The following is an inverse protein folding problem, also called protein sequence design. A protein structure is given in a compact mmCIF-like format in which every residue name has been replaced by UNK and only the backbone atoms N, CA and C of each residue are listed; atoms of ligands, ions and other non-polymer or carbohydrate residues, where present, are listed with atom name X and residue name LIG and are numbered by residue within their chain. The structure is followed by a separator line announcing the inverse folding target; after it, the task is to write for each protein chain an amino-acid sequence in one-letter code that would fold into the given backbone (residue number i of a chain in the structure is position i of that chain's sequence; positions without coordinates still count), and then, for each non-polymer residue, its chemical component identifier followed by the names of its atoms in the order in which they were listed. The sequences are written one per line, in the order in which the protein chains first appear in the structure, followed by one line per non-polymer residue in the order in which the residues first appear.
data_IF_743817865062
#
_entry.id   IF_743817865062
#
_cell.length_a   1.000
_cell.length_b   1.000
_cell.length_c   1.000
_cell.angle_alpha   90.00
_cell.angle_beta   90.00
_cell.angle_gamma   90.00
#
_symmetry.space_group_name_H-M   'P 1'
#
loop_
_entity.id
_entity.type
_entity.pdbx_description
1 polymer ?
#
# COMPACT_ATOMS: atom_id res chain seq x y z
N UNK A 1 -11.36 7.71 -5.84
CA UNK A 1 -10.73 6.46 -6.09
C UNK A 1 -10.17 5.88 -6.92
N UNK A 2 -11.09 5.44 -8.20
CA UNK A 2 -11.25 4.90 -9.33
C UNK A 2 -10.01 5.74 -9.82
N UNK A 3 -9.95 7.18 -10.05
CA UNK A 3 -8.68 7.69 -11.11
C UNK A 3 -7.21 7.60 -10.16
N UNK A 4 -7.17 7.16 -9.17
CA UNK A 4 -6.33 7.54 -8.27
C UNK A 4 -5.66 5.64 -8.44
N UNK A 5 -6.41 4.57 -8.83
CA UNK A 5 -6.17 2.90 -9.20
C UNK A 5 -5.82 3.14 -10.39
N UNK A 6 -6.54 3.21 -11.43
CA UNK A 6 -6.15 4.00 -12.73
C UNK A 6 -4.85 4.07 -13.20
N UNK A 7 -4.43 5.44 -12.38
CA UNK A 7 -3.09 6.09 -12.25
C UNK A 7 -2.07 5.28 -11.69
N UNK A 8 -2.11 3.92 -10.67
CA UNK A 8 -1.53 3.35 -9.98
C UNK A 8 -1.06 2.01 -10.95
N UNK A 9 -2.09 1.69 -11.86
CA UNK A 9 -2.04 0.51 -12.82
C UNK A 9 -1.01 0.94 -14.11
N UNK A 10 -1.34 2.54 -14.56
CA UNK A 10 -0.42 3.19 -15.54
C UNK A 10 1.08 2.82 -14.90
N UNK A 11 1.52 3.07 -13.77
CA UNK A 11 2.50 3.34 -13.36
C UNK A 11 2.88 1.83 -12.85
N UNK A 12 2.38 0.80 -12.73
CA UNK A 12 2.53 -0.59 -12.94
C UNK A 12 3.28 -1.11 -14.28
N UNK A 13 2.43 -0.70 -15.24
CA UNK A 13 2.96 -1.37 -16.56
C UNK A 13 3.97 -0.71 -17.16
N UNK A 14 4.26 1.07 -16.65
CA UNK A 14 5.19 1.67 -16.86
C UNK A 14 6.55 0.75 -16.79
N UNK A 15 6.50 0.73 -15.11
CA UNK A 15 7.70 -0.08 -14.30
C UNK A 15 7.87 -1.26 -14.45
N UNK A 16 6.88 -2.41 -15.11
CA UNK A 16 7.14 -3.61 -15.63
C UNK A 16 7.85 -3.32 -17.54
N UNK A 17 7.76 -2.70 -18.10
CA UNK A 17 8.32 -1.55 -19.38
C UNK A 17 9.38 -1.45 -19.45
N UNK A 18 9.88 -0.86 -17.96
CA UNK A 18 11.21 -0.09 -17.68
C UNK A 18 12.26 -1.32 -17.14
N UNK A 19 11.42 -2.96 -17.23
CA UNK A 19 12.53 -3.66 -16.04
C UNK A 19 12.15 -3.58 -14.75
N UNK A 20 11.85 -2.53 -14.12
CA UNK A 20 11.53 -2.08 -12.88
C UNK A 20 10.94 -3.11 -12.16
N UNK A 21 11.09 -3.84 -11.22
CA UNK A 21 10.49 -5.11 -10.98
C UNK A 21 9.68 -4.66 -8.91
N UNK A 22 10.00 -3.45 -8.73
CA UNK A 22 9.45 -2.89 -7.60
C UNK A 22 8.63 -1.74 -7.51
N UNK A 23 7.55 -1.59 -7.60
CA UNK A 23 6.71 0.24 -6.94
C UNK A 23 6.52 0.28 -5.67
N UNK A 24 6.19 1.21 -4.97
CA UNK A 24 6.06 1.53 -3.50
C UNK A 24 4.97 2.45 -3.97
N UNK A 25 4.08 2.32 -2.62
CA UNK A 25 2.34 2.83 -2.49
C UNK A 25 1.98 2.93 -1.44
N UNK A 26 0.78 3.91 -0.83
CA UNK A 26 0.38 3.96 -0.11
C UNK A 26 -1.02 3.06 0.27
N UNK A 27 -1.37 2.31 1.42
CA UNK A 27 -2.43 1.73 1.64
C UNK A 27 -3.74 2.44 2.14
N UNK A 28 -4.14 3.45 1.44
CA UNK A 28 -5.25 4.22 1.47
C UNK A 28 -5.71 3.49 2.78
N UNK A 29 -6.23 4.36 3.65
CA UNK A 29 -7.24 4.49 4.39
C UNK A 29 -8.08 5.60 4.59
N UNK A 30 -9.53 4.93 5.65
CA UNK A 30 -10.60 6.29 5.59
C UNK A 30 -10.52 6.66 7.20
N UNK A 31 -9.76 7.99 7.46
CA UNK A 31 -9.55 7.99 8.50
C UNK A 31 -10.72 7.92 9.79
N UNK A 32 -11.58 8.41 8.84
CA UNK A 32 -13.01 8.13 9.96
C UNK A 32 -13.57 7.01 10.09
N UNK A 33 -12.88 6.01 9.85
CA UNK A 33 -13.27 4.51 10.01
C UNK A 33 -11.88 3.52 10.72
N UNK A 34 -12.40 2.75 11.68
CA UNK A 34 -11.75 1.87 12.29
C UNK A 34 -11.09 1.13 11.33
N UNK A 35 -9.83 0.46 12.12
CA UNK A 35 -8.66 -0.54 11.07
C UNK A 35 -9.77 -1.73 10.80
N UNK A 36 -10.69 -2.37 11.58
CA UNK A 36 -10.86 -3.62 10.45
C UNK A 36 -12.27 -3.34 9.21
N UNK A 37 -12.94 -2.05 9.20
CA UNK A 37 -13.41 -1.22 8.37
C UNK A 37 -12.52 -1.27 7.32
N UNK A 38 -11.82 -0.35 7.41
CA UNK A 38 -10.48 -0.03 6.37
C UNK A 38 -10.25 -0.94 6.32
N UNK A 39 -9.98 -2.60 6.29
CA UNK A 39 -9.31 -3.71 6.17
C UNK A 39 -10.15 -4.07 5.72
N UNK A 40 -11.09 -4.69 5.43
CA UNK A 40 -12.28 -4.98 4.62
C UNK A 40 -12.44 -4.24 3.26
N UNK A 41 -12.54 -2.82 3.60
CA UNK A 41 -12.33 -2.05 2.38
C UNK A 41 -11.31 -2.30 1.58
N UNK A 42 -9.70 -2.75 1.99
CA UNK A 42 -8.91 -3.18 1.01
C UNK A 42 -9.28 -4.12 0.42
N UNK A 43 -9.48 -5.59 1.16
CA UNK A 43 -9.37 -7.00 0.51
C UNK A 43 -10.60 -6.89 -0.54
N UNK A 44 -11.28 -5.52 -0.95
CA UNK A 44 -12.18 -5.30 -2.04
C UNK A 44 -11.47 -4.59 -3.16
N UNK A 45 -10.41 -4.12 -3.04
CA UNK A 45 -9.62 -3.38 -4.16
C UNK A 45 -8.44 -3.97 -4.19
N UNK A 46 -7.04 -4.46 -3.41
CA UNK A 46 -6.01 -4.55 -3.60
C UNK A 46 -6.34 -5.77 -4.47
N UNK A 47 -6.43 -7.11 -4.29
CA UNK A 47 -6.10 -8.28 -5.03
C UNK A 47 -6.51 -7.79 -6.53
N UNK A 48 -7.10 -7.56 -6.93
CA UNK A 48 -7.39 -6.64 -8.66
C UNK A 48 -6.09 -6.29 -9.12
N UNK A 49 -5.72 -5.28 -8.13
CA UNK A 49 -4.61 -4.12 -8.16
C UNK A 49 -3.39 -5.04 -7.79
N UNK A 50 -3.19 -6.27 -6.83
CA UNK A 50 -1.83 -7.28 -6.99
C UNK A 50 -1.95 -8.12 -8.29
N UNK A 51 -2.86 -8.35 -8.67
CA UNK A 51 -3.02 -9.44 -9.83
C UNK A 51 -2.52 -8.56 -11.16
N UNK A 52 -2.77 -7.83 -11.60
CA UNK A 52 -2.38 -6.72 -12.44
C UNK A 52 -1.17 -6.35 -12.32
N UNK A 53 -0.58 -6.00 -11.33
CA UNK A 53 0.90 -6.19 -10.59
C UNK A 53 1.55 -7.55 -11.26
N UNK A 54 1.17 -8.44 -11.15
CA UNK A 54 1.29 -9.93 -11.34
C UNK A 54 1.85 -10.12 -12.78
N UNK A 55 1.25 -9.21 -13.48
CA UNK A 55 1.03 -9.91 -15.05
C UNK A 55 2.18 -9.05 -15.75
N UNK A 56 2.50 -7.56 -15.18
CA UNK A 56 3.76 -7.09 -14.85
C UNK A 56 5.11 -7.06 -14.94
N UNK A 57 5.15 -8.44 -14.19
CA UNK A 57 6.12 -8.83 -12.97
C UNK A 57 6.75 -7.55 -12.24
N UNK A 58 6.01 -6.95 -11.90
CA UNK A 58 5.97 -5.72 -10.57
C UNK A 58 5.53 -6.28 -9.41
N UNK A 59 6.64 -5.91 -8.24
CA UNK A 59 6.23 -5.97 -6.73
C UNK A 59 5.13 -5.02 -6.44
N UNK A 60 4.47 -4.99 -5.68
CA UNK A 60 4.29 -3.80 -4.88
C UNK A 60 4.95 -3.83 -3.57
N UNK A 61 5.51 -2.57 -3.29
CA UNK A 61 5.52 -2.21 -1.93
C UNK A 61 4.58 -1.19 -1.10
N UNK A 62 4.47 -1.41 0.47
CA UNK A 62 3.75 -0.59 0.91
C UNK A 62 4.66 0.45 2.15
N UNK A 63 4.59 1.36 1.84
CA UNK A 63 5.06 2.15 2.44
C UNK A 63 4.54 2.09 4.60
N UNK A 64 5.22 2.28 5.48
CA UNK A 64 5.45 1.82 6.64
C UNK A 64 5.03 3.71 7.39
N UNK A 65 4.14 4.26 7.07
CA UNK A 65 3.55 5.44 8.20
C UNK A 65 1.76 5.46 7.87
N UNK A 66 1.48 6.05 9.35
CA UNK A 66 0.41 6.50 9.19
C UNK A 66 -0.82 7.41 8.50
N UNK A 67 0.26 8.17 8.10
CA UNK A 67 0.22 9.72 7.14
C UNK A 67 -0.80 10.18 7.99
N UNK A 68 -0.14 10.99 9.11
CA UNK A 68 -1.04 11.59 10.17
C UNK A 68 -0.48 13.13 10.13
N UNK A 69 -1.42 13.98 10.04
CA UNK A 69 -1.34 15.68 9.42
C UNK A 69 -1.72 16.41 10.19
N UNK A 70 -2.57 16.12 11.23
CA UNK A 70 -3.05 16.48 12.70
C UNK A 70 -3.00 15.52 14.02
N UNK A 71 -3.30 16.52 15.10
CA UNK A 71 -3.27 15.81 16.42
C UNK A 71 -4.71 14.77 16.64
N UNK A 72 -5.41 14.59 15.91
CA UNK A 72 -7.01 14.44 15.97
C UNK A 72 -6.86 13.27 14.74
N UNK A 73 -5.76 12.96 14.07
CA UNK A 73 -5.95 11.88 13.21
C UNK A 73 -5.40 10.73 13.90
N UNK A 74 -4.57 10.76 14.88
CA UNK A 74 -4.20 9.08 15.50
C UNK A 74 -5.36 8.62 16.43
N UNK A 75 -5.31 7.29 16.34
CA UNK A 75 -4.10 6.47 15.81
C UNK A 75 -4.07 5.89 14.29
N UNK A 76 -5.57 6.46 13.67
CA UNK A 76 -5.35 5.77 12.23
C UNK A 76 -5.02 6.25 11.15
N UNK A 77 -4.82 7.48 11.05
CA UNK A 77 -4.22 8.33 9.97
C UNK A 77 -5.10 8.14 8.00
N UNK A 78 -4.19 7.82 8.05
CA UNK A 78 -4.67 8.04 6.08
C UNK A 78 -4.22 6.92 5.08
N UNK A 79 -3.26 5.98 6.08
CA UNK A 79 -3.00 4.95 5.46
C UNK A 79 -3.18 3.66 6.76
N UNK A 80 -3.30 1.99 6.08
CA UNK A 80 -4.12 0.94 7.24
C UNK A 80 -2.17 0.56 7.30
N UNK A 81 -1.08 0.39 6.19
CA UNK A 81 -0.35 -0.35 6.54
C UNK A 81 1.12 0.97 7.20
N UNK A 82 0.43 0.71 8.62
CA UNK A 82 1.28 1.24 9.49
C UNK A 82 1.46 0.63 10.84
N UNK A 83 1.44 -0.86 10.82
CA UNK A 83 1.54 -1.76 12.09
C UNK A 83 1.75 -2.84 11.66
N UNK A 84 2.77 -3.80 12.20
CA UNK A 84 3.30 -5.09 12.25
C UNK A 84 1.65 -6.57 12.59
N UNK A 85 0.66 -5.56 13.43
CA UNK A 85 -0.88 -6.41 13.86
C UNK A 85 -1.34 -6.42 12.62
N UNK A 86 -1.48 -5.29 11.70
CA UNK A 86 -2.61 -4.87 10.29
C UNK A 86 -1.92 -5.17 9.73
N UNK A 87 -0.60 -5.66 9.10
CA UNK A 87 0.05 -6.23 8.27
C UNK A 87 -0.17 -7.99 8.18
N UNK A 88 0.18 -8.63 9.70
CA UNK A 88 -0.17 -10.03 9.80
C UNK A 88 -1.88 -10.61 9.45
N UNK A 89 -2.63 -9.58 9.50
CA UNK A 89 -4.28 -9.76 9.08
C UNK A 89 -4.26 -10.14 7.84
N UNK A 90 -3.43 -9.57 7.00
CA UNK A 90 -2.81 -10.15 5.55
C UNK A 90 -3.35 -11.43 5.03
N UNK A 91 -4.23 -12.52 5.10
CA UNK A 91 -4.02 -13.95 4.79
C UNK A 91 -3.08 -14.06 4.04
N UNK A 92 -2.04 -13.38 3.63
CA UNK A 92 -0.92 -13.37 2.45
C UNK A 92 0.50 -13.44 3.36
N UNK A 93 0.15 -12.48 4.23
CA UNK A 93 1.82 -12.29 5.07
C UNK A 93 2.32 -13.69 5.31
N UNK A 94 2.53 -14.49 5.41
CA UNK A 94 2.92 -15.71 5.16
C UNK A 94 3.59 -16.09 4.07
N UNK A 95 3.50 -15.63 2.97
CA UNK A 95 3.92 -15.75 1.64
C UNK A 95 4.89 -14.47 1.22
N UNK A 96 6.04 -14.46 0.99
CA UNK A 96 6.92 -13.22 0.98
C UNK A 96 6.49 -12.90 -0.49
N UNK A 97 6.46 -13.97 -1.23
CA UNK A 97 6.01 -13.31 -2.75
C UNK A 97 4.89 -12.28 -2.78
N UNK A 98 4.36 -11.46 -2.01
CA UNK A 98 2.61 -11.02 -2.07
C UNK A 98 2.79 -9.49 -1.45
N UNK A 99 3.65 -9.70 -0.12
CA UNK A 99 3.62 -7.98 0.19
C UNK A 99 5.21 -7.89 0.43
N UNK A 100 5.76 -6.40 0.43
CA UNK A 100 7.55 -5.78 1.22
C UNK A 100 6.54 -5.31 1.81
N UNK A 101 6.31 -5.27 2.96
CA UNK A 101 6.22 -3.78 4.14
C UNK A 101 7.83 -3.18 3.94
N UNK A 102 8.29 -2.29 3.11
CA UNK A 102 9.37 -1.61 3.28
C UNK A 102 9.37 -0.75 4.63
N UNK A 103 9.78 -1.26 5.91
CA UNK A 103 10.06 -0.79 7.18
C UNK A 103 10.75 0.48 6.85
N UNK A 104 10.46 1.45 7.16
CA UNK A 104 11.43 2.60 7.99
C UNK A 104 12.65 2.78 6.99
N UNK A 105 12.63 2.13 5.77
CA UNK A 105 14.19 2.27 5.24
C UNK A 105 14.00 2.20 3.58
N UNK A 106 12.75 3.55 3.46
CA UNK A 106 13.21 4.05 2.33
C UNK A 106 13.36 5.95 3.19
N UNK A 107 14.58 5.86 2.65
CA UNK A 107 14.42 7.63 2.66
C UNK A 107 13.84 8.60 1.73
N UNK A 108 12.82 8.69 2.47
CA UNK A 108 11.90 9.50 1.22
C UNK A 108 12.63 10.55 1.10
N UNK A 109 13.36 11.36 0.49
CA UNK A 109 14.02 12.85 -0.04
C UNK A 109 12.93 13.79 0.43
N UNK A 110 12.11 14.01 1.37
CA UNK A 110 11.52 14.82 1.68
C UNK A 110 12.76 16.10 1.27
N UNK A 111 13.28 16.63 0.20
CA UNK A 111 13.52 17.65 0.36
C UNK A 111 12.69 19.16 0.77
N UNK A 112 12.26 19.20 2.24
CA UNK A 112 12.16 20.67 3.15
C UNK A 112 12.44 21.95 2.05
#
# INVERSE_FOLDING_TARGET
REAVVDHLKKVIVLAGRMGVSLVNTFCGGDASKHVDANWEDAQKVWPAIIAHAREHGVKLAFENCPMIFSHDEWPGGHNIAYSPYVWRRSPEAGNPGYFVVLGVFMVSFSIG
#
